data_IF_365316144221
#
_entry.id   IF_365316144221
#
_cell.length_a   1.000
_cell.length_b   1.000
_cell.length_c   1.000
_cell.angle_alpha   90.00
_cell.angle_beta   90.00
_cell.angle_gamma   90.00
#
_symmetry.space_group_name_H-M   'P 1'
#
loop_
_entity.id
_entity.type
_entity.pdbx_description
1 polymer ?
#
# COMPACT_ATOMS: atom_id res chain seq x y z
N UNK A 1 13.64 6.96 -4.30
CA UNK A 1 13.29 7.34 -5.62
C UNK A 1 14.83 8.42 -5.90
N UNK A 2 15.18 8.56 -6.43
CA UNK A 2 16.57 9.03 -7.16
C UNK A 2 15.85 10.40 -7.14
N UNK A 3 14.57 10.35 -7.15
CA UNK A 3 14.30 12.47 -7.96
C UNK A 3 14.33 12.62 -6.37
N UNK A 4 14.01 12.12 -5.18
CA UNK A 4 13.76 12.89 -4.19
C UNK A 4 15.08 12.92 -3.29
N UNK A 5 16.34 12.37 -3.35
CA UNK A 5 17.66 12.43 -3.06
C UNK A 5 17.62 11.04 -2.34
N UNK A 6 18.64 10.81 -1.26
CA UNK A 6 19.18 9.93 -0.78
C UNK A 6 18.41 9.47 0.89
N UNK A 7 18.79 8.54 1.37
CA UNK A 7 18.38 8.37 2.93
C UNK A 7 19.21 9.38 3.55
N UNK A 8 20.59 9.29 3.35
CA UNK A 8 21.29 10.50 4.04
C UNK A 8 20.55 12.21 3.95
N UNK A 9 20.07 12.53 2.75
CA UNK A 9 19.31 13.89 2.18
C UNK A 9 18.42 13.78 3.12
N UNK A 10 17.51 12.35 3.63
CA UNK A 10 16.74 12.17 4.66
C UNK A 10 17.24 12.57 5.99
N UNK A 11 18.04 11.81 6.39
CA UNK A 11 18.87 11.86 7.84
C UNK A 11 18.97 13.80 7.87
N UNK A 12 19.45 14.17 7.04
CA UNK A 12 20.34 15.46 6.91
C UNK A 12 18.69 16.38 6.75
N UNK A 13 17.45 16.37 6.57
CA UNK A 13 16.43 17.29 6.86
C UNK A 13 15.77 16.97 8.03
N UNK A 14 16.11 15.46 8.54
CA UNK A 14 15.25 15.57 9.80
C UNK A 14 16.12 16.38 11.04
N UNK A 15 17.54 16.29 10.81
CA UNK A 15 18.58 16.46 11.67
C UNK A 15 18.25 18.43 11.47
N UNK A 16 18.26 18.78 10.34
CA UNK A 16 18.07 20.07 9.86
C UNK A 16 16.73 20.80 11.12
N UNK A 17 15.54 19.88 11.05
CA UNK A 17 13.85 20.15 11.18
C UNK A 17 14.11 20.24 12.87
N UNK A 18 14.86 19.20 13.24
CA UNK A 18 14.79 19.23 14.70
C UNK A 18 15.86 20.46 15.42
N UNK A 19 17.09 20.68 14.74
CA UNK A 19 17.91 21.35 15.39
C UNK A 19 16.80 23.34 15.08
N UNK A 20 16.16 23.05 14.38
CA UNK A 20 14.94 24.65 14.11
C UNK A 20 13.87 24.33 15.25
N UNK A 21 13.62 23.68 16.04
CA UNK A 21 12.67 23.38 16.95
C UNK A 21 11.49 23.04 16.40
N UNK A 22 11.58 22.26 15.04
CA UNK A 22 10.30 21.74 14.32
C UNK A 22 10.11 20.64 14.65
N UNK A 23 8.94 19.99 14.08
CA UNK A 23 8.57 18.35 13.98
C UNK A 23 8.28 18.18 12.80
N UNK A 24 8.99 16.87 12.29
CA UNK A 24 8.50 16.22 11.23
C UNK A 24 7.17 15.47 10.80
N UNK A 25 6.35 15.11 9.88
CA UNK A 25 5.39 14.32 10.19
C UNK A 25 5.50 13.53 8.78
N UNK A 26 5.47 12.36 8.38
CA UNK A 26 5.55 11.18 7.04
C UNK A 26 4.01 11.43 6.94
N UNK A 27 3.52 11.52 5.91
CA UNK A 27 2.60 10.95 5.33
C UNK A 27 2.83 9.98 4.53
N UNK A 28 1.94 8.52 5.38
CA UNK A 28 1.72 6.61 5.05
C UNK A 28 0.27 6.58 4.53
N UNK A 29 0.77 5.95 3.45
CA UNK A 29 -0.20 5.57 2.99
C UNK A 29 -0.79 3.83 2.69
N UNK A 30 -1.63 3.39 3.56
CA UNK A 30 -1.58 2.08 4.56
C UNK A 30 -2.58 1.09 4.18
N UNK A 31 -3.51 1.94 3.14
CA UNK A 31 -4.93 1.37 2.71
C UNK A 31 -4.00 0.21 1.28
N UNK A 32 -3.36 1.08 0.38
CA UNK A 32 -3.10 0.57 -1.02
C UNK A 32 -1.31 0.26 -1.21
N UNK A 33 -0.86 0.09 -1.99
CA UNK A 33 0.22 -0.19 -2.51
C UNK A 33 0.14 -0.01 -4.10
N UNK A 34 1.61 0.65 -4.72
CA UNK A 34 1.69 0.68 -6.19
C UNK A 34 1.53 -0.84 -6.60
N UNK A 35 0.78 -0.98 -7.87
CA UNK A 35 0.90 -1.82 -8.75
C UNK A 35 1.91 -2.11 -9.52
N UNK A 36 3.41 -2.07 -8.97
CA UNK A 36 4.62 -1.67 -9.17
C UNK A 36 5.54 -2.38 -8.16
N UNK A 37 4.95 -2.36 -6.83
CA UNK A 37 5.14 -2.66 -5.20
C UNK A 37 5.81 -4.01 -5.41
N UNK A 38 6.81 -4.66 -5.44
CA UNK A 38 7.29 -5.96 -5.01
C UNK A 38 6.26 -6.72 -4.71
N UNK A 39 5.88 -6.90 -3.38
CA UNK A 39 4.72 -7.77 -3.11
C UNK A 39 3.40 -7.66 -4.04
N UNK A 40 2.80 -6.47 -4.68
CA UNK A 40 1.66 -6.79 -5.60
C UNK A 40 2.49 -7.90 -7.08
N UNK A 41 3.99 -7.41 -7.41
CA UNK A 41 4.16 -8.32 -8.70
C UNK A 41 4.31 -9.52 -8.22
N UNK A 42 4.83 -9.70 -7.23
CA UNK A 42 4.38 -11.11 -6.95
C UNK A 42 3.29 -11.82 -6.70
N UNK A 43 2.16 -11.09 -6.22
CA UNK A 43 1.22 -11.36 -5.70
C UNK A 43 0.01 -11.65 -6.77
N UNK A 44 0.53 -11.16 -7.96
CA UNK A 44 -0.30 -11.10 -9.66
C UNK A 44 0.03 -12.55 -10.19
N UNK A 45 1.16 -12.98 -9.53
CA UNK A 45 1.41 -14.15 -10.65
C UNK A 45 1.22 -15.38 -10.11
N UNK A 46 0.67 -15.92 -9.29
CA UNK A 46 -0.02 -17.19 -8.86
C UNK A 46 -1.20 -17.17 -7.35
N UNK A 47 -1.88 -17.90 -7.24
CA UNK A 47 -2.70 -17.74 -6.20
C UNK A 47 -1.98 -18.80 -4.97
N UNK A 48 -0.72 -19.37 -5.63
CA UNK A 48 0.06 -20.10 -4.51
C UNK A 48 1.38 -19.22 -4.01
N UNK A 49 1.60 -17.83 -4.37
CA UNK A 49 2.60 -16.53 -4.06
C UNK A 49 2.44 -16.33 -2.98
N UNK A 50 3.51 -16.43 -1.91
CA UNK A 50 3.00 -15.94 -0.20
C UNK A 50 2.56 -14.72 -0.30
N UNK A 51 2.77 -14.08 -1.10
CA UNK A 51 2.19 -12.75 -1.35
C UNK A 51 0.76 -12.44 -2.03
N UNK A 52 0.03 -13.48 -1.97
CA UNK A 52 -1.33 -13.57 -3.06
C UNK A 52 -2.06 -13.08 -2.02
N UNK A 53 -2.45 -13.72 -0.57
CA UNK A 53 -3.01 -12.85 0.69
C UNK A 53 -2.69 -11.32 1.05
N UNK A 54 -1.69 -10.73 0.55
CA UNK A 54 -1.55 -9.91 1.29
C UNK A 54 -2.00 -8.42 0.16
N UNK A 55 -3.30 -8.79 -0.61
CA UNK A 55 -4.45 -7.95 -1.33
C UNK A 55 -5.63 -9.03 -1.25
N UNK A 56 -6.24 -8.04 -1.38
CA UNK A 56 -7.63 -8.46 -1.50
C UNK A 56 -8.42 -8.79 -2.90
N UNK A 57 -8.63 -10.40 -2.87
CA UNK A 57 -8.84 -10.67 -4.40
C UNK A 57 -10.35 -11.58 -4.22
N UNK A 58 -11.05 -11.75 -5.31
CA UNK A 58 -12.34 -12.56 -6.06
C UNK A 58 -12.04 -13.56 -6.83
N UNK A 59 -11.90 -14.69 -6.18
CA UNK A 59 -11.58 -15.72 -7.40
C UNK A 59 -13.05 -15.95 -8.23
N UNK A 60 -12.72 -15.90 -9.82
CA UNK A 60 -13.36 -15.65 -11.06
C UNK A 60 -14.34 -16.79 -11.09
N UNK A 61 -14.13 -18.20 -10.26
CA UNK A 61 -15.15 -19.40 -10.51
C UNK A 61 -16.23 -18.95 -9.15
N UNK A 62 -16.45 -17.70 -8.53
CA UNK A 62 -17.42 -16.81 -7.54
C UNK A 62 -18.60 -16.49 -8.29
N UNK A 63 -17.53 -16.37 -10.22
CA UNK A 63 -18.47 -15.15 -11.08
C UNK A 63 -17.57 -13.97 -10.90
N UNK A 64 -18.39 -12.73 -11.52
CA UNK A 64 -17.69 -11.75 -11.40
C UNK A 64 -18.58 -11.12 -9.80
N UNK A 65 -17.15 -10.25 -9.74
CA UNK A 65 -18.23 -9.19 -7.92
C UNK A 65 -19.16 -8.95 -8.06
N UNK A 66 -19.82 -8.50 -6.80
CA UNK A 66 -20.73 -7.70 -6.78
C UNK A 66 -19.62 -6.15 -7.20
N UNK A 67 -20.51 -5.31 -8.11
CA UNK A 67 -20.24 -4.16 -8.47
C UNK A 67 -19.86 -3.51 -7.18
N UNK A 68 -18.65 -2.54 -7.57
CA UNK A 68 -17.86 -1.87 -5.99
C UNK A 68 -17.63 -0.61 -6.69
N UNK A 69 -18.28 0.53 -6.69
CA UNK A 69 -17.97 1.81 -7.26
C UNK A 69 -17.01 2.32 -6.60
N UNK A 70 -15.67 2.74 -7.47
CA UNK A 70 -14.15 3.41 -7.14
C UNK A 70 -14.66 4.90 -6.22
N UNK A 71 -13.18 5.05 -5.78
CA UNK A 71 -13.61 6.91 -4.94
C UNK A 71 -13.04 7.26 -6.69
N UNK A 72 -12.18 6.48 -7.46
CA UNK A 72 -12.49 7.52 -8.53
C UNK A 72 -13.38 7.20 -10.04
N UNK A 73 -14.02 8.63 -10.17
CA UNK A 73 -15.67 8.12 -11.01
C UNK A 73 -14.76 7.26 -12.35
N UNK A 74 -13.86 7.75 -12.88
CA UNK A 74 -12.88 7.29 -13.96
C UNK A 74 -13.00 6.17 -14.11
N UNK A 75 -12.61 5.43 -13.12
CA UNK A 75 -12.05 3.56 -12.91
C UNK A 75 -13.83 2.87 -12.92
N UNK A 76 -14.78 3.66 -12.56
CA UNK A 76 -15.79 2.79 -12.31
C UNK A 76 -15.68 1.58 -11.16
N UNK A 77 -15.73 0.70 -11.69
CA UNK A 77 -15.83 -0.73 -10.73
C UNK A 77 -14.79 -0.73 -10.29
N UNK A 78 -14.77 -0.60 -8.96
CA UNK A 78 -13.16 -0.98 -7.98
C UNK A 78 -12.25 -2.40 -8.15
N UNK A 79 -13.52 -3.37 -8.93
CA UNK A 79 -12.27 -4.62 -9.23
C UNK A 79 -12.17 -4.78 -10.33
N UNK A 80 -10.68 -4.92 -10.77
CA UNK A 80 -10.12 -5.47 -11.53
C UNK A 80 -9.23 -7.02 -11.99
N UNK A 81 -9.80 -7.37 -13.41
CA UNK A 81 -9.30 -9.06 -13.24
C UNK A 81 -8.02 -8.81 -13.66
N UNK A 82 -6.96 -9.94 -13.42
CA UNK A 82 -6.20 -10.41 -13.57
C UNK A 82 -5.81 -12.02 -13.70
N UNK A 83 -5.36 -12.12 -15.15
CA UNK A 83 -5.39 -13.51 -15.97
C UNK A 83 -4.79 -14.33 -15.37
N UNK A 84 -3.21 -14.39 -15.01
CA UNK A 84 -2.64 -15.16 -14.32
C UNK A 84 -3.21 -15.66 -12.39
N UNK A 85 -3.33 -15.11 -12.23
CA UNK A 85 -4.67 -15.93 -10.57
C UNK A 85 -6.10 -16.36 -10.96
N UNK A 86 -6.65 -15.87 -12.08
CA UNK A 86 -8.03 -15.88 -12.29
C UNK A 86 -8.72 -15.35 -11.36
N UNK A 87 -8.61 -14.41 -11.01
CA UNK A 87 -9.08 -13.17 -9.88
C UNK A 87 -9.16 -12.03 -10.04
N UNK A 88 -10.20 -11.49 -9.21
CA UNK A 88 -10.47 -9.79 -9.40
C UNK A 88 -9.87 -9.47 -8.72
N UNK A 89 -8.64 -8.27 -8.04
CA UNK A 89 -8.39 -7.48 -7.34
C UNK A 89 -9.06 -5.94 -7.20
N UNK A 90 -9.07 -6.30 -5.63
CA UNK A 90 -9.91 -4.83 -5.08
C UNK A 90 -9.08 -3.51 -5.51
N UNK A 91 -9.25 -2.28 -6.09
CA UNK A 91 -8.98 -1.34 -5.80
C UNK A 91 -9.73 -0.20 -5.55
N UNK A 92 -9.93 -0.04 -4.35
CA UNK A 92 -10.69 1.18 -3.66
C UNK A 92 -10.92 2.86 -4.62
N UNK A 93 -9.00 3.04 -5.06
CA UNK A 93 -9.05 4.25 -5.64
C UNK A 93 -8.58 4.16 -7.11
N UNK A 94 -7.21 4.01 -7.77
CA UNK A 94 -6.85 3.67 -8.88
C UNK A 94 -6.33 2.56 -9.24
N UNK A 95 -6.54 1.83 -10.37
CA UNK A 95 -6.32 0.19 -10.74
C UNK A 95 -4.73 0.01 -10.14
N UNK A 96 -4.01 1.13 -10.28
CA UNK A 96 -2.33 0.97 -9.92
C UNK A 96 -2.08 1.46 -8.39
N UNK A 97 -3.63 0.91 -7.51
CA UNK A 97 -3.37 1.14 -6.19
C UNK A 97 -4.17 -0.60 -6.03
N UNK A 98 -3.92 -1.13 -5.92
CA UNK A 98 -4.20 -2.60 -5.56
C UNK A 98 -4.76 -2.22 -3.92
N UNK A 99 -5.60 -2.90 -2.97
CA UNK A 99 -5.75 -2.81 -1.86
C UNK A 99 -5.36 -3.83 -0.85
N UNK A 100 -4.71 -3.30 0.03
CA UNK A 100 -4.14 -4.58 1.02
C UNK A 100 -5.08 -4.91 1.89
N UNK A 101 -4.66 -6.41 2.22
CA UNK A 101 -5.64 -7.03 2.75
C UNK A 101 -5.16 -7.10 4.52
N UNK A 102 -5.77 -6.20 5.38
CA UNK A 102 -5.45 -5.77 6.35
C UNK A 102 -6.06 -7.13 7.57
N UNK A 103 -6.54 -7.93 6.98
CA UNK A 103 -7.22 -9.08 8.14
C UNK A 103 -5.77 -10.25 8.02
N UNK A 104 -4.96 -10.05 7.35
CA UNK A 104 -3.59 -11.13 7.26
C UNK A 104 -2.68 -10.29 8.29
N UNK A 105 -2.37 -11.07 9.27
CA UNK A 105 -1.84 -10.85 10.70
C UNK A 105 -0.27 -10.51 9.55
N UNK A 106 0.21 -11.13 8.64
CA UNK A 106 1.94 -10.59 7.85
C UNK A 106 1.50 -9.45 7.57
N UNK A 107 0.43 -8.97 6.64
CA UNK A 107 0.46 -7.42 6.09
C UNK A 107 0.76 -6.46 7.42
N UNK A 108 -0.07 -6.91 8.92
CA UNK A 108 0.21 -6.07 9.70
C UNK A 108 1.23 -5.90 10.19
N UNK A 109 2.07 -7.18 10.73
CA UNK A 109 3.84 -6.79 10.75
C UNK A 109 4.21 -6.41 9.97
N UNK A 110 4.38 -6.00 9.04
CA UNK A 110 5.07 -5.04 7.55
C UNK A 110 4.98 -3.94 8.08
N UNK A 111 3.95 -3.54 8.33
CA UNK A 111 3.26 -2.22 8.45
C UNK A 111 3.97 -2.03 9.65
N UNK A 112 4.00 -2.41 10.73
CA UNK A 112 4.74 -1.94 11.82
C UNK A 112 5.66 -2.05 12.04
N UNK A 113 6.84 -2.65 10.85
CA UNK A 113 8.14 -2.60 11.00
C UNK A 113 8.39 -1.81 10.00
N UNK A 114 7.65 -0.97 8.73
CA UNK A 114 7.98 -0.09 8.59
C UNK A 114 7.67 1.07 9.57
N UNK A 115 6.71 1.35 10.41
CA UNK A 115 6.22 2.18 10.91
C UNK A 115 7.68 2.49 12.31
N UNK A 116 8.18 1.46 12.48
CA UNK A 116 8.95 1.32 13.92
C UNK A 116 10.21 1.69 12.91
N UNK A 117 10.55 1.34 11.46
CA UNK A 117 11.67 1.88 11.34
C UNK A 117 11.63 3.76 11.10
N UNK A 118 10.81 3.51 10.70
CA UNK A 118 10.86 5.41 10.39
C UNK A 118 10.61 6.33 12.05
N UNK A 119 10.04 5.52 13.18
CA UNK A 119 10.54 6.04 14.50
C UNK A 119 11.61 6.07 15.04
N UNK A 120 12.45 5.13 14.56
CA UNK A 120 13.91 4.41 15.14
C UNK A 120 14.51 5.82 14.45
N UNK A 121 14.44 6.20 13.46
CA UNK A 121 15.30 7.30 12.32
C UNK A 121 15.05 8.41 13.13
N UNK A 122 13.78 8.56 13.88
CA UNK A 122 13.59 9.98 14.70
C UNK A 122 12.37 10.73 14.00
N UNK A 123 11.67 9.78 13.25
CA UNK A 123 10.42 10.89 12.48
C UNK A 123 9.30 11.11 14.36
N UNK A 124 9.11 11.97 13.95
CA UNK A 124 7.69 12.40 14.74
C UNK A 124 6.77 12.17 15.14
N UNK A 125 5.96 11.73 14.25
CA UNK A 125 4.66 11.31 13.56
C UNK A 125 4.21 10.76 12.21
N UNK A 126 3.34 10.24 11.77
CA UNK A 126 2.84 10.16 10.77
C UNK A 126 1.17 11.08 10.71
N UNK A 127 1.24 10.96 9.23
CA UNK A 127 -0.37 11.25 8.61
C UNK A 127 -0.54 10.54 8.07
N UNK A 128 -1.63 9.84 8.68
CA UNK A 128 -2.29 8.29 7.72
C UNK A 128 -3.19 8.45 6.69
N UNK A 129 -2.92 8.12 5.83
CA UNK A 129 -4.01 9.17 4.59
C UNK A 129 -4.58 7.12 4.23
N UNK A 130 -6.28 7.75 4.48
CA UNK A 130 -6.92 7.04 3.34
C UNK A 130 -7.40 5.22 4.72
N UNK A 131 -7.86 5.89 5.88
CA UNK A 131 -7.75 4.83 6.48
C UNK A 131 -9.11 4.95 7.56
N UNK A 132 -9.97 3.54 7.62
CA UNK A 132 -10.09 2.56 6.81
C UNK A 132 -11.34 2.77 6.36
N UNK A 133 -11.43 2.13 5.27
CA UNK A 133 -12.82 1.62 4.35
C UNK A 133 -13.44 0.54 4.20
#
# INVERSE_FOLDING_TARGET
MPDFGTMEDFDRLLKETHARGMRLLLDLVLNHTSDQHPWFREARTSRENPYYDYYLWWPEEQGHPPYRKSHFDEEGDAWCYNAPTRSYYLHYFARQQPDLNWQNPEVRAEIYDILRFWLDKGVDGFRLDSIPY
#
